data_IF_773642061804
#
_entry.id   IF_773642061804
#
_cell.length_a   1.000
_cell.length_b   1.000
_cell.length_c   1.000
_cell.angle_alpha   90.00
_cell.angle_beta   90.00
_cell.angle_gamma   90.00
#
_symmetry.space_group_name_H-M   'P 1'
#
loop_
_entity.id
_entity.type
_entity.pdbx_description
1 polymer ?
#
# COMPACT_ATOMS: atom_id res chain seq x y z
N UNK A 1 -4.63 -21.05 4.29
CA UNK A 1 -5.17 -20.17 5.07
C UNK A 1 -6.15 -19.23 4.01
N UNK A 2 -7.20 -18.51 4.91
CA UNK A 2 -7.97 -17.76 3.80
C UNK A 2 -8.24 -16.24 4.37
N UNK A 3 -7.54 -16.15 5.32
CA UNK A 3 -7.53 -14.86 6.01
C UNK A 3 -7.58 -13.26 4.72
N UNK A 4 -7.99 -12.23 4.87
CA UNK A 4 -8.44 -11.19 4.16
C UNK A 4 -7.88 -9.98 4.65
N UNK A 5 -7.03 -9.18 4.64
CA UNK A 5 -6.46 -8.32 5.51
C UNK A 5 -6.68 -6.86 4.11
N UNK A 6 -6.97 -5.77 5.26
CA UNK A 6 -6.82 -4.68 4.68
C UNK A 6 -5.85 -4.16 5.51
N UNK A 7 -4.37 -3.28 4.41
CA UNK A 7 -3.33 -3.09 5.18
C UNK A 7 -3.65 -1.26 5.10
N UNK A 8 -3.46 -0.80 6.32
CA UNK A 8 -3.51 0.42 6.71
C UNK A 8 -2.35 0.88 7.47
N UNK A 9 -2.40 2.41 7.16
CA UNK A 9 -1.27 3.32 7.14
C UNK A 9 -0.84 4.19 6.55
N UNK A 10 0.02 5.56 6.71
CA UNK A 10 -0.15 6.06 5.61
C UNK A 10 1.28 5.61 4.44
N UNK A 11 1.49 6.90 3.67
CA UNK A 11 2.13 6.58 2.60
C UNK A 11 3.45 6.38 3.24
N UNK A 12 4.70 6.07 2.77
CA UNK A 12 6.13 5.63 3.80
C UNK A 12 6.13 4.48 4.89
N UNK A 13 4.77 4.14 5.38
CA UNK A 13 5.22 3.27 6.69
C UNK A 13 5.38 2.17 5.93
N UNK A 14 5.53 1.70 5.04
CA UNK A 14 6.19 -0.33 4.82
C UNK A 14 5.24 -1.05 4.33
N UNK A 15 3.88 -0.33 4.36
CA UNK A 15 2.91 -1.21 3.56
C UNK A 15 3.11 -2.12 2.16
N UNK A 16 3.79 -1.76 1.27
CA UNK A 16 4.36 -2.91 0.18
C UNK A 16 5.19 -3.79 0.54
N UNK A 17 6.26 -3.22 1.48
CA UNK A 17 7.48 -3.84 1.94
C UNK A 17 7.01 -5.42 2.94
N UNK A 18 5.87 -4.82 3.55
CA UNK A 18 5.46 -5.99 4.56
C UNK A 18 4.69 -6.67 3.80
N UNK A 19 3.73 -6.36 2.48
CA UNK A 19 3.25 -7.21 1.68
C UNK A 19 3.90 -8.29 1.38
N UNK A 20 5.03 -7.40 0.04
CA UNK A 20 5.52 -7.90 -0.59
C UNK A 20 6.28 -9.53 0.41
N UNK A 21 6.72 -9.30 1.40
CA UNK A 21 7.16 -10.08 2.12
C UNK A 21 6.09 -11.40 3.06
N UNK A 22 4.93 -11.40 3.16
CA UNK A 22 3.68 -11.82 3.27
C UNK A 22 2.91 -12.33 1.90
N UNK A 23 3.38 -11.81 0.92
CA UNK A 23 3.47 -12.90 -0.39
C UNK A 23 4.37 -14.13 -0.67
N UNK A 24 5.72 -13.50 -0.50
CA UNK A 24 6.89 -13.75 -0.56
C UNK A 24 6.80 -15.66 0.57
N UNK A 25 6.58 -15.20 1.73
CA UNK A 25 6.67 -16.35 2.74
C UNK A 25 5.28 -16.99 3.07
N UNK A 26 4.47 -16.32 2.82
CA UNK A 26 2.82 -16.95 3.60
C UNK A 26 2.05 -16.88 2.10
N UNK A 27 2.45 -17.34 1.58
CA UNK A 27 1.47 -17.24 -0.21
C UNK A 27 0.26 -16.18 0.05
N UNK A 28 0.14 -14.83 0.64
CA UNK A 28 -0.68 -14.22 -0.02
C UNK A 28 -0.68 -13.62 -1.56
N UNK A 29 -1.61 -13.44 -1.48
CA UNK A 29 -1.86 -12.62 -2.98
C UNK A 29 -2.07 -10.93 -2.33
N UNK A 30 -1.54 -10.12 -3.25
CA UNK A 30 -1.53 -9.01 -3.01
C UNK A 30 -2.22 -8.31 -3.97
N UNK A 31 -3.11 -7.16 -3.35
CA UNK A 31 -4.00 -6.57 -4.69
C UNK A 31 -4.11 -5.11 -4.15
N UNK A 32 -2.34 -4.40 -4.82
CA UNK A 32 -2.60 -2.74 -4.49
C UNK A 32 -3.20 -2.06 -5.45
N UNK A 33 -3.82 -1.04 -5.00
CA UNK A 33 -4.62 -0.04 -5.98
C UNK A 33 -3.80 0.91 -6.79
N UNK A 34 -2.22 1.11 -5.91
CA UNK A 34 -1.90 1.89 -6.10
C UNK A 34 -0.56 1.49 -7.21
N UNK A 35 0.19 0.41 -7.32
CA UNK A 35 0.73 -0.14 -8.43
C UNK A 35 0.00 -0.56 -9.71
N UNK A 36 -1.42 -0.89 -9.44
CA UNK A 36 -2.70 -1.32 -10.69
C UNK A 36 -2.71 0.45 -11.55
N UNK A 37 -3.11 1.53 -10.54
CA UNK A 37 -3.09 2.48 -11.40
C UNK A 37 -1.75 3.57 -12.08
N UNK A 38 -0.36 2.88 -11.21
CA UNK A 38 0.71 3.09 -12.15
C UNK A 38 1.16 2.72 -13.34
N UNK A 39 0.24 0.79 -13.06
CA UNK A 39 0.65 0.32 -14.54
C UNK A 39 -0.20 0.64 -15.33
N UNK A 40 -1.70 0.77 -15.09
CA UNK A 40 -2.17 1.86 -15.98
C UNK A 40 -2.15 3.29 -16.93
N UNK A 41 -1.48 3.78 -15.82
CA UNK A 41 -0.54 5.26 -16.45
C UNK A 41 0.41 5.20 -16.83
N UNK A 42 1.68 3.95 -16.83
CA UNK A 42 2.81 3.30 -18.06
C UNK A 42 2.21 3.14 -19.26
N UNK A 43 0.83 2.30 -18.97
CA UNK A 43 0.64 1.55 -20.31
C UNK A 43 -0.43 2.47 -21.43
N UNK A 44 -0.94 3.89 -20.58
CA UNK A 44 -1.03 5.07 -21.39
C UNK A 44 -3.09 4.95 -21.46
N UNK A 45 -3.54 3.79 -20.78
CA UNK A 45 -4.66 3.37 -20.59
C UNK A 45 -5.71 4.31 -20.55
N UNK A 46 -7.14 4.36 -20.64
CA UNK A 46 -7.81 5.58 -20.67
C UNK A 46 -8.00 5.90 -18.80
N UNK A 47 -7.99 4.27 -18.27
CA UNK A 47 -8.08 4.56 -16.78
C UNK A 47 -6.67 5.23 -15.92
N UNK A 48 -5.58 5.13 -16.77
CA UNK A 48 -4.48 5.92 -16.64
C UNK A 48 -4.25 7.30 -16.81
N UNK A 49 -4.76 7.45 -17.81
CA UNK A 49 -4.88 9.40 -18.13
C UNK A 49 -5.51 9.85 -17.53
N UNK A 50 -6.71 9.54 -16.25
CA UNK A 50 -7.55 9.81 -15.59
C UNK A 50 -7.18 9.92 -14.40
N UNK A 51 -6.16 8.61 -13.97
CA UNK A 51 -5.99 8.54 -12.49
C UNK A 51 -4.16 9.56 -12.19
N UNK A 52 -3.64 9.53 -13.69
CA UNK A 52 -2.44 10.54 -13.43
C UNK A 52 -2.32 11.99 -12.78
N UNK A 53 -3.61 12.63 -13.11
CA UNK A 53 -3.55 14.17 -12.78
C UNK A 53 -3.94 14.19 -11.34
N UNK A 54 -5.14 12.76 -10.82
CA UNK A 54 -4.95 13.07 -9.10
C UNK A 54 -3.72 12.36 -8.63
N UNK A 55 -3.10 11.39 -9.38
CA UNK A 55 -1.35 10.75 -8.37
C UNK A 55 -0.62 11.68 -8.39
N UNK A 56 -0.55 12.65 -9.78
CA UNK A 56 0.82 13.83 -9.65
C UNK A 56 0.26 14.39 -8.44
N UNK A 57 -0.93 15.16 -8.46
CA UNK A 57 -0.99 15.97 -7.15
C UNK A 57 -1.32 15.53 -6.32
N UNK A 58 -0.95 14.34 -5.42
CA UNK A 58 -0.75 12.81 -4.35
C UNK A 58 -2.48 12.98 -4.02
N UNK A 59 -3.48 13.18 -4.57
CA UNK A 59 -5.05 13.21 -4.42
C UNK A 59 -5.51 11.47 -4.56
N UNK A 60 -6.53 11.55 -4.37
CA UNK A 60 -7.16 10.35 -4.29
C UNK A 60 -7.83 10.35 -6.20
N UNK A 61 -8.00 9.14 -6.39
CA UNK A 61 -8.56 8.74 -7.72
C UNK A 61 -10.40 8.81 -7.59
N UNK A 62 -10.93 8.95 -7.97
CA UNK A 62 -12.58 8.66 -6.94
C UNK A 62 -13.12 7.20 -7.14
N UNK A 63 -13.83 7.61 -5.98
CA UNK A 63 -14.50 6.20 -5.43
C UNK A 63 -14.96 5.30 -5.99
N UNK A 64 -15.81 5.95 -7.17
CA UNK A 64 -16.42 4.71 -8.71
C UNK A 64 -15.47 4.03 -8.78
N UNK A 65 -14.67 4.92 -9.93
CA UNK A 65 -13.45 4.31 -10.31
C UNK A 65 -12.88 2.89 -9.35
N UNK A 66 -12.25 3.26 -8.09
CA UNK A 66 -11.44 2.82 -7.50
C UNK A 66 -12.75 0.91 -7.19
N UNK A 67 -13.60 1.73 -6.91
CA UNK A 67 -14.26 0.59 -6.30
C UNK A 67 -14.69 -0.33 -6.79
N UNK A 68 -14.88 -0.07 -8.32
CA UNK A 68 -15.29 -0.93 -9.41
C UNK A 68 -14.12 -1.78 -10.07
N UNK A 69 -12.92 -1.17 -9.96
CA UNK A 69 -11.77 -1.76 -10.06
C UNK A 69 -11.41 -3.00 -8.91
N UNK A 70 -11.73 -2.62 -7.91
CA UNK A 70 -11.61 -3.61 -7.01
C UNK A 70 -12.77 -5.10 -6.96
N UNK A 71 -13.64 -4.35 -7.32
CA UNK A 71 -15.13 -5.26 -6.94
C UNK A 71 -14.04 -6.85 -8.35
N UNK A 72 -14.15 -5.87 -9.34
CA UNK A 72 -13.31 -6.95 -10.45
C UNK A 72 -12.21 -7.93 -9.89
N UNK A 73 -11.11 -7.31 -9.03
CA UNK A 73 -10.21 -7.78 -8.95
C UNK A 73 -10.32 -8.58 -7.76
N UNK A 74 -11.38 -8.58 -6.69
CA UNK A 74 -11.81 -9.27 -6.00
C UNK A 74 -12.51 -10.44 -6.03
N UNK A 75 -13.63 -10.51 -7.23
CA UNK A 75 -14.06 -11.57 -7.54
C UNK A 75 -13.39 -12.87 -8.01
N UNK A 76 -13.52 -13.90 -7.88
CA UNK A 76 -13.05 -15.20 -8.22
C UNK A 76 -11.90 -15.28 -7.09
N UNK A 77 -11.23 -14.76 -6.26
CA UNK A 77 -10.31 -14.59 -5.78
C UNK A 77 -10.73 -15.77 -4.42
N UNK A 78 -9.31 -16.60 -3.85
CA UNK A 78 -9.84 -17.82 -3.33
C UNK A 78 -8.44 -17.96 -2.58
N UNK A 79 -8.42 -18.29 -1.54
CA UNK A 79 -7.21 -18.16 -0.43
C UNK A 79 -7.31 -16.90 0.37
N UNK A 80 -5.55 -16.49 0.91
CA UNK A 80 -5.18 -15.84 1.50
C UNK A 80 -4.86 -14.54 0.89
N UNK A 81 -5.40 -13.31 1.05
CA UNK A 81 -5.27 -11.95 0.22
C UNK A 81 -5.24 -10.96 1.06
N UNK A 82 -4.64 -9.40 0.91
CA UNK A 82 -4.33 -8.67 1.39
C UNK A 82 -4.92 -7.21 0.15
N UNK A 83 -5.61 -6.19 0.88
CA UNK A 83 -5.77 -5.02 0.13
C UNK A 83 -4.61 -3.84 0.64
N UNK A 84 -4.25 -4.02 -0.38
CA UNK A 84 -2.75 -2.66 -0.28
C UNK A 84 -3.05 -1.15 -0.73
N UNK A 85 -3.76 0.04 -0.17
CA UNK A 85 -4.08 1.00 -0.96
C UNK A 85 -6.33 0.79 -1.23
N UNK A 86 -6.52 0.67 -0.59
CA UNK A 86 -7.97 -0.04 -0.84
C UNK A 86 -8.73 -0.19 0.24
N UNK A 87 -9.78 -0.12 1.43
CA UNK A 87 -10.33 1.12 1.30
C UNK A 87 -9.36 2.20 1.83
N UNK A 88 -9.95 3.08 0.99
CA UNK A 88 -8.48 5.04 1.75
C UNK A 88 -9.96 5.77 1.90
N UNK A 89 -11.10 5.54 1.37
CA UNK A 89 -12.13 6.38 2.44
C UNK A 89 -12.96 5.48 3.17
N UNK A 90 -14.21 6.12 4.02
CA UNK A 90 -15.30 5.36 4.45
C UNK A 90 -16.30 5.10 3.39
N UNK A 91 -16.53 5.78 2.84
CA UNK A 91 -17.03 5.21 1.69
C UNK A 91 -16.65 3.95 0.47
N UNK A 92 -15.61 4.05 0.36
CA UNK A 92 -14.85 2.94 -0.08
C UNK A 92 -14.91 1.46 0.65
N UNK A 93 -14.91 1.60 2.20
CA UNK A 93 -14.63 0.71 3.12
C UNK A 93 -16.37 -0.06 3.45
N UNK A 94 -17.45 0.52 3.34
CA UNK A 94 -18.49 0.63 3.08
C UNK A 94 -18.79 -0.56 2.21
N UNK A 95 -18.92 0.20 0.90
CA UNK A 95 -18.41 -0.37 -0.40
C UNK A 95 -17.99 -1.91 -0.29
N UNK A 96 -16.44 -2.26 0.24
CA UNK A 96 -16.10 -3.34 0.64
C UNK A 96 -16.57 -4.20 1.54
N UNK A 97 -17.19 -3.65 2.13
CA UNK A 97 -18.62 -4.38 3.20
C UNK A 97 -19.54 -5.35 2.83
N UNK A 98 -19.90 -4.88 1.37
CA UNK A 98 -20.89 -5.51 0.53
C UNK A 98 -20.27 -6.72 -0.24
N UNK A 99 -19.54 -6.58 -0.16
CA UNK A 99 -18.18 -7.34 -1.10
C UNK A 99 -18.07 -8.60 -0.32
N UNK A 100 -17.19 -8.07 0.52
CA UNK A 100 -15.94 -8.88 1.45
C UNK A 100 -15.89 -8.71 3.05
N UNK A 101 -16.55 -10.01 3.54
CA UNK A 101 -16.03 -10.02 5.17
C UNK A 101 -14.77 -10.01 5.14
N UNK A 102 -13.79 -8.75 5.60
CA UNK A 102 -12.38 -8.43 5.81
C UNK A 102 -12.49 -8.95 7.40
N UNK A 103 -11.41 -10.03 7.40
CA UNK A 103 -10.93 -10.16 8.65
C UNK A 103 -10.33 -9.66 9.88
N UNK A 104 -9.44 -9.07 8.92
CA UNK A 104 -8.50 -7.89 9.44
C UNK A 104 -8.11 -6.83 9.13
N UNK A 105 -8.13 -5.34 9.47
CA UNK A 105 -7.65 -4.06 8.99
C UNK A 105 -6.06 -4.14 9.96
N UNK A 106 -4.98 -4.18 9.42
CA UNK A 106 -3.87 -4.27 9.98
C UNK A 106 -3.07 -2.75 9.44
N UNK A 107 -2.86 -2.28 10.16
CA UNK A 107 -2.60 -0.69 10.54
C UNK A 107 -1.13 -0.82 11.20
N UNK A 108 -0.49 -0.10 10.18
CA UNK A 108 0.91 0.10 10.36
C UNK A 108 1.45 1.48 10.29
N UNK A 109 1.74 1.70 11.61
CA UNK A 109 1.69 3.15 12.32
C UNK A 109 3.16 3.57 12.45
N UNK A 110 3.24 4.70 11.80
CA UNK A 110 4.45 5.60 11.83
C UNK A 110 5.00 6.78 11.77
N UNK A 111 5.34 7.48 12.93
CA UNK A 111 5.45 8.94 12.88
C UNK A 111 5.93 9.67 11.75
N UNK A 112 5.45 10.89 11.81
CA UNK A 112 5.13 12.27 10.34
C UNK A 112 6.36 12.03 10.10
N UNK A 113 7.79 12.69 11.06
CA UNK A 113 8.64 13.15 11.09
C UNK A 113 9.83 11.85 10.12
N UNK A 114 9.53 10.74 10.21
CA UNK A 114 10.00 9.66 9.69
C UNK A 114 9.71 9.55 8.07
N UNK A 115 8.44 9.75 7.83
CA UNK A 115 7.84 9.33 6.43
C UNK A 115 8.28 10.31 5.29
N UNK A 116 8.29 11.68 5.69
CA UNK A 116 8.58 12.12 4.46
C UNK A 116 9.96 11.89 3.73
N UNK A 117 11.24 11.61 4.82
CA UNK A 117 12.53 10.98 4.23
C UNK A 117 12.54 9.59 3.83
N UNK A 118 11.56 8.67 4.26
CA UNK A 118 11.33 7.50 3.75
C UNK A 118 10.87 7.32 2.22
N UNK A 119 10.13 8.81 1.62
CA UNK A 119 9.29 8.60 0.57
C UNK A 119 10.03 9.33 -0.19
N UNK A 120 10.86 10.43 -0.15
CA UNK A 120 11.79 10.78 -1.05
C UNK A 120 13.07 10.43 -1.09
N UNK A 121 13.23 8.96 -0.38
CA UNK A 121 14.52 8.19 -0.83
C UNK A 121 13.99 7.13 -1.29
N UNK A 122 13.07 6.96 -1.77
CA UNK A 122 12.23 5.52 -2.34
C UNK A 122 12.83 5.55 -3.30
N UNK A 123 12.53 4.03 -3.90
CA UNK A 123 12.93 4.04 -5.47
C UNK A 123 12.61 2.74 -5.42
N UNK A 124 11.86 2.63 -7.22
CA UNK A 124 10.96 1.70 -7.16
C UNK A 124 11.41 0.76 -8.77
N UNK A 125 11.20 -0.28 -8.72
CA UNK A 125 12.01 -1.57 -10.10
C UNK A 125 10.40 -1.09 -11.45
N UNK A 126 10.36 -0.38 -12.54
CA UNK A 126 9.06 -0.32 -13.10
C UNK A 126 8.90 -1.71 -13.95
N UNK A 127 10.03 -2.85 -13.37
CA UNK A 127 9.80 -4.08 -14.06
C UNK A 127 8.90 -4.75 -13.50
N UNK A 128 9.71 -5.54 -12.42
CA UNK A 128 9.09 -6.25 -10.76
C UNK A 128 8.51 -5.76 -9.63
N UNK A 129 8.31 -3.91 -9.79
CA UNK A 129 7.60 -3.32 -8.49
C UNK A 129 8.32 -3.46 -7.30
N UNK A 130 9.53 -4.50 -7.42
CA UNK A 130 10.44 -3.89 -5.91
C UNK A 130 10.69 -2.35 -5.66
N UNK A 131 10.44 -2.50 -4.03
CA UNK A 131 10.82 -0.94 -3.57
C UNK A 131 12.22 -1.09 -2.76
N UNK A 132 12.92 -0.01 -3.09
CA UNK A 132 14.27 -0.04 -2.27
C UNK A 132 13.83 1.54 -1.09
N UNK A 133 14.58 1.87 -0.62
CA UNK A 133 15.04 3.01 0.17
C UNK A 133 16.17 3.05 0.36
N UNK A 134 17.00 4.15 -0.05
CA UNK A 134 18.52 4.98 0.08
C UNK A 134 18.79 4.47 1.31
N UNK A 135 18.28 4.33 2.60
CA UNK A 135 19.00 4.82 4.04
C UNK A 135 18.58 3.10 4.20
N UNK A 136 17.77 2.25 4.38
CA UNK A 136 17.47 1.15 4.96
C UNK A 136 17.18 0.09 4.33
N UNK A 137 16.80 -0.42 2.44
CA UNK A 137 17.45 -1.24 2.03
C UNK A 137 17.73 -0.65 0.57
N UNK A 138 19.07 -0.26 0.43
CA UNK A 138 19.11 0.51 -0.35
C UNK A 138 19.70 -0.93 -1.44
N UNK A 139 19.84 -0.64 -3.30
CA UNK A 139 20.25 -1.76 -3.76
C UNK A 139 21.70 -2.18 -3.77
N UNK A 140 22.09 -3.39 -4.50
CA UNK A 140 23.56 -3.22 -4.33
C UNK A 140 24.10 -2.59 -5.16
N UNK A 141 23.26 -2.35 -6.01
CA UNK A 141 24.45 -1.67 -7.49
C UNK A 141 23.22 0.04 -7.44
N UNK A 142 24.31 1.40 -6.81
CA UNK A 142 23.40 2.45 -7.42
C UNK A 142 21.80 2.23 -8.57
N UNK A 143 21.04 2.36 -8.20
CA UNK A 143 20.09 2.76 -9.48
C UNK A 143 19.73 1.31 -10.53
N UNK A 144 20.01 0.22 -9.52
CA UNK A 144 19.50 -1.14 -10.48
C UNK A 144 19.32 -1.60 -9.34
N UNK A 145 17.85 -2.10 -10.05
CA UNK A 145 17.53 -3.49 -9.25
C UNK A 145 17.88 -4.38 -8.90
N UNK A 146 18.22 -4.83 -7.93
CA UNK A 146 18.76 -6.60 -7.52
C UNK A 146 17.98 -7.53 -8.24
N UNK A 147 16.48 -7.72 -8.18
CA UNK A 147 15.98 -8.50 -8.85
C UNK A 147 16.38 -8.75 -10.13
N UNK A 148 16.07 -7.93 -11.14
CA UNK A 148 15.60 -7.94 -12.57
C UNK A 148 16.93 -7.18 -13.24
N UNK A 149 17.33 -6.51 -12.29
CA UNK A 149 18.19 -5.51 -13.24
C UNK A 149 18.28 -4.32 -14.10
N UNK A 150 16.45 -3.88 -14.13
CA UNK A 150 15.86 -3.00 -14.53
C UNK A 150 16.33 -1.34 -13.88
N UNK A 151 16.58 -0.26 -14.32
CA UNK A 151 17.25 1.09 -14.28
C UNK A 151 16.41 1.52 -12.78
N UNK A 152 16.11 1.65 -11.61
CA UNK A 152 15.49 2.55 -10.56
C UNK A 152 15.02 3.81 -11.18
N UNK A 153 14.07 4.41 -10.68
CA UNK A 153 13.57 5.26 -10.86
C UNK A 153 12.57 5.95 -9.27
N UNK A 154 12.36 7.31 -9.00
CA UNK A 154 11.74 7.95 -8.61
C UNK A 154 10.44 8.22 -8.40
N UNK A 155 9.29 7.51 -7.90
CA UNK A 155 7.94 7.70 -8.35
C UNK A 155 7.19 9.30 -8.46
N UNK A 156 7.03 9.97 -9.23
CA UNK A 156 6.42 11.42 -9.64
C UNK A 156 5.77 11.68 -7.68
N UNK A 157 4.77 10.56 -7.21
CA UNK A 157 4.30 10.45 -6.37
C UNK A 157 5.19 10.60 -5.28
N UNK A 158 6.40 10.72 -5.31
CA UNK A 158 7.23 10.32 -4.09
C UNK A 158 8.47 11.86 -4.44
N UNK A 159 7.92 13.21 -5.00
CA UNK A 159 8.52 14.43 -5.13
C UNK A 159 7.90 14.63 -3.71
N UNK A 160 9.22 15.75 -2.92
CA UNK A 160 8.76 16.74 -1.69
C UNK A 160 7.28 17.20 -1.56
N UNK A 161 7.39 17.88 -2.91
CA UNK A 161 6.01 18.43 -2.92
C UNK A 161 4.94 18.03 -2.89
N UNK A 162 4.79 16.77 -3.71
CA UNK A 162 3.39 15.73 -3.48
C UNK A 162 3.40 15.14 -2.09
N UNK A 163 4.52 14.67 -1.76
CA UNK A 163 4.75 13.66 -0.37
C UNK A 163 3.96 14.80 0.78
N UNK A 164 3.91 15.99 0.74
CA UNK A 164 3.02 16.77 1.66
C UNK A 164 1.67 16.25 1.88
N UNK A 165 1.08 16.40 0.40
CA UNK A 165 -0.35 16.68 0.26
C UNK A 165 -0.77 15.07 0.41
N UNK A 166 -0.37 14.09 -0.20
CA UNK A 166 -0.49 12.52 0.01
C UNK A 166 -0.96 12.55 1.72
N UNK A 167 0.10 13.46 2.41
CA UNK A 167 0.47 12.84 3.87
C UNK A 167 -1.64 13.61 4.47
N UNK A 168 -1.65 14.48 4.18
CA UNK A 168 -2.61 15.01 4.23
C UNK A 168 -3.85 14.63 4.25
N UNK A 169 -4.16 14.34 2.45
CA UNK A 169 -4.89 13.55 2.28
C UNK A 169 -5.37 12.52 3.06
N UNK A 170 -4.02 11.60 2.95
CA UNK A 170 -4.22 10.76 4.15
C UNK A 170 -4.98 11.11 5.63
N UNK A 171 -4.96 11.87 6.23
CA UNK A 171 -4.86 12.13 7.12
C UNK A 171 -6.25 12.71 7.37
N UNK A 172 -6.79 13.53 6.04
CA UNK A 172 -8.32 13.30 6.07
C UNK A 172 -9.13 12.52 5.85
N UNK A 173 -8.66 11.84 4.94
CA UNK A 173 -9.75 10.68 4.19
C UNK A 173 -9.74 9.25 4.44
N UNK A 174 -7.82 8.66 4.95
CA UNK A 174 -7.80 7.40 5.14
C UNK A 174 -7.90 7.35 7.25
N UNK A 175 -7.07 7.95 7.50
CA UNK A 175 -7.46 8.07 8.71
C UNK A 175 -8.65 7.71 9.91
N UNK A 176 -9.33 8.16 9.25
CA UNK A 176 -10.89 7.80 9.98
C UNK A 176 -11.13 6.29 9.68
N UNK A 177 -10.54 5.68 8.97
CA UNK A 177 -10.59 4.49 8.96
C UNK A 177 -10.08 3.13 10.13
N UNK A 178 -9.13 3.92 10.79
CA UNK A 178 -8.53 3.29 12.20
C UNK A 178 -9.92 3.04 13.11
N UNK A 179 -10.66 4.31 13.20
CA UNK A 179 -11.52 4.18 13.82
C UNK A 179 -12.97 3.59 14.05
N UNK A 180 -12.56 3.19 12.03
CA UNK A 180 -13.85 2.48 11.34
C UNK A 180 -13.89 0.79 12.08
N UNK A 181 -12.27 0.82 11.60
CA UNK A 181 -12.36 -0.73 12.09
C UNK A 181 -12.20 -1.17 13.16
N UNK A 182 -11.76 0.00 13.93
CA UNK A 182 -11.95 -0.43 15.47
C UNK A 182 -12.95 -0.70 16.09
N UNK A 183 -13.99 -0.24 15.73
CA UNK A 183 -15.51 -0.17 15.82
C UNK A 183 -15.71 -1.96 16.03
N UNK A 184 -15.68 -1.52 14.41
CA UNK A 184 -15.52 -3.09 14.31
C UNK A 184 -15.16 -4.63 14.78
N UNK A 185 -14.19 -3.82 15.91
CA UNK A 185 -13.27 -5.12 16.63
C UNK A 185 -12.13 -6.05 15.71
N UNK A 186 -11.81 -5.10 14.71
CA UNK A 186 -11.16 -5.56 13.09
C UNK A 186 -9.75 -5.02 13.08
N UNK A 187 -9.26 -3.53 13.30
CA UNK A 187 -8.47 -3.31 13.84
C UNK A 187 -7.37 -4.09 14.61
N UNK A 188 -6.17 -4.09 13.59
CA UNK A 188 -4.89 -4.54 14.59
C UNK A 188 -3.99 -3.19 13.94
N UNK A 189 -2.57 -3.24 15.42
CA UNK A 189 -2.10 -2.04 14.93
C UNK A 189 -0.75 -2.21 15.71
N UNK A 190 0.62 -2.23 14.23
CA UNK A 190 1.67 -2.51 14.67
C UNK A 190 2.68 -1.33 14.35
N UNK A 191 3.73 -1.03 15.14
CA UNK A 191 4.76 0.10 14.97
C UNK A 191 5.52 -0.31 13.89
N UNK A 192 5.84 0.45 12.72
CA UNK A 192 6.31 0.29 11.14
C UNK A 192 8.01 1.36 11.32
N UNK A 193 7.99 1.60 12.89
CA UNK A 193 9.49 2.12 13.03
C UNK A 193 10.54 1.69 14.38
N UNK A 194 9.69 0.86 15.04
CA UNK A 194 10.69 -0.27 15.78
C UNK A 194 11.24 -1.00 15.29
N UNK A 195 12.51 -1.51 15.22
CA UNK A 195 13.31 -2.09 14.50
C UNK A 195 13.84 -2.57 13.10
N UNK A 196 14.05 -3.81 12.80
CA UNK A 196 14.27 -4.18 11.00
C UNK A 196 12.93 -4.18 10.65
N UNK A 197 12.99 -4.26 9.35
CA UNK A 197 11.92 -5.07 8.34
C UNK A 197 11.50 -5.99 8.84
N UNK A 198 12.81 -6.92 8.98
CA UNK A 198 12.34 -8.32 9.40
C UNK A 198 11.57 -8.42 11.03
N UNK A 199 12.08 -7.60 12.02
CA UNK A 199 11.41 -7.36 13.25
C UNK A 199 10.00 -6.97 13.10
N UNK A 200 9.95 -5.85 12.55
CA UNK A 200 8.20 -5.84 11.87
C UNK A 200 7.59 -6.91 11.14
N UNK A 201 8.08 -7.25 10.27
CA UNK A 201 7.83 -8.78 9.62
C UNK A 201 7.06 -9.92 10.34
N UNK A 202 8.26 -10.20 11.94
CA UNK A 202 7.94 -11.28 12.51
C UNK A 202 6.53 -11.26 13.52
N UNK A 203 6.85 -9.79 13.68
CA UNK A 203 5.60 -9.27 14.52
C UNK A 203 4.05 -9.55 13.70
N UNK A 204 3.88 -9.27 12.37
CA UNK A 204 3.06 -9.38 11.86
C UNK A 204 2.49 -10.75 11.55
N UNK A 205 3.66 -11.49 11.08
CA UNK A 205 3.35 -12.68 10.66
C UNK A 205 2.89 -13.51 12.14
N UNK A 206 3.48 -13.29 13.47
CA UNK A 206 2.64 -13.92 14.82
C UNK A 206 1.43 -13.59 14.94
N UNK A 207 0.35 -12.11 14.48
CA UNK A 207 -0.79 -11.75 14.19
C UNK A 207 -1.24 -12.21 13.16
N UNK A 208 -1.17 -12.89 11.84
CA UNK A 208 -2.00 -13.25 10.97
C UNK A 208 -1.82 -14.73 10.84
N UNK A 209 -0.64 -15.27 11.78
CA UNK A 209 -0.96 -16.88 12.10
C UNK A 209 -2.08 -17.38 13.00
N UNK A 210 -2.00 -16.57 13.85
CA UNK A 210 -3.07 -16.99 15.36
C UNK A 210 -4.35 -16.72 14.55
#
# INVERSE_FOLDING_TARGET
MKTKIVLLGPPGAGKGTQAEILCDRLGFVSLSTGDMLREAVRNGTELGKKAKEYMDAGGLVPNDVIIGMMKEKIDGLDGAFLLDGFPRTIEQADALGEILDVDMALNIDVPDEILVQRLTQRRSCPDCKAVYNLSNKPPKKEGICDKCGAQLYQRDDDKEETVKNRLDVYRKNTFPLIDYYQKKGKLVTVKGDEGSIEDIFKKIEGIVKN
#
